data_IF_878152116201
#
_entry.id   IF_878152116201
#
_cell.length_a   1.000
_cell.length_b   1.000
_cell.length_c   1.000
_cell.angle_alpha   90.00
_cell.angle_beta   90.00
_cell.angle_gamma   90.00
#
_symmetry.space_group_name_H-M   'P 1'
#
loop_
_entity.id
_entity.type
_entity.pdbx_description
1 polymer ?
#
# COMPACT_ATOMS: atom_id res chain seq x y z
N UNK A 1 30.27 67.05 32.37
CA UNK A 1 31.21 65.76 32.66
C UNK A 1 30.63 65.09 33.57
N UNK A 2 30.09 63.60 33.36
CA UNK A 2 29.25 62.89 34.37
C UNK A 2 30.10 61.76 34.69
N UNK A 3 30.37 61.68 35.83
CA UNK A 3 31.52 60.43 36.16
C UNK A 3 30.55 59.53 36.30
N UNK A 4 30.88 58.08 35.60
CA UNK A 4 30.43 56.88 35.62
C UNK A 4 30.97 56.52 36.74
N UNK A 5 30.45 55.72 37.71
CA UNK A 5 30.28 54.98 38.90
C UNK A 5 30.87 54.26 38.44
N UNK A 6 32.17 53.32 38.61
CA UNK A 6 32.91 51.92 38.20
C UNK A 6 32.73 50.69 39.27
N UNK A 7 31.80 50.43 40.11
CA UNK A 7 30.97 49.93 41.29
C UNK A 7 29.72 49.98 41.08
N UNK A 8 28.74 49.51 39.78
CA UNK A 8 27.27 49.25 39.92
C UNK A 8 27.67 47.34 39.40
N UNK A 9 27.23 47.12 40.76
CA UNK A 9 26.94 45.64 40.45
C UNK A 9 25.93 44.92 39.94
N UNK A 10 26.50 43.93 39.03
CA UNK A 10 26.17 43.83 37.58
C UNK A 10 24.45 43.10 37.87
N UNK A 11 23.83 43.89 37.03
CA UNK A 11 22.45 43.50 36.90
C UNK A 11 21.97 41.53 37.14
N UNK A 12 21.33 40.91 38.16
CA UNK A 12 21.73 39.79 38.00
C UNK A 12 20.35 39.33 37.20
N UNK A 13 20.05 39.91 36.46
CA UNK A 13 18.80 39.97 35.75
C UNK A 13 19.29 39.40 34.25
N UNK A 14 20.30 39.49 33.74
CA UNK A 14 20.79 38.58 32.72
C UNK A 14 21.02 37.27 33.11
N UNK A 15 21.58 36.89 34.10
CA UNK A 15 21.75 35.32 34.44
C UNK A 15 20.38 34.08 34.65
N UNK A 16 19.41 34.76 35.09
CA UNK A 16 17.76 34.22 35.28
C UNK A 16 17.19 34.07 33.33
N UNK A 17 17.61 35.11 32.51
CA UNK A 17 17.17 35.19 31.55
C UNK A 17 18.00 34.19 30.29
N UNK A 18 19.20 34.26 31.10
CA UNK A 18 20.29 32.92 30.11
C UNK A 18 19.70 31.49 30.71
N UNK A 19 19.62 31.48 32.01
CA UNK A 19 19.09 29.86 32.52
C UNK A 19 17.85 29.62 31.54
N UNK A 20 16.94 30.59 32.01
CA UNK A 20 15.30 30.49 31.15
C UNK A 20 15.48 29.81 29.95
N UNK A 21 16.36 30.69 28.87
CA UNK A 21 15.97 30.30 27.65
C UNK A 21 16.92 28.74 27.39
N UNK A 22 18.00 28.67 28.18
CA UNK A 22 18.77 27.34 28.41
C UNK A 22 17.78 26.31 28.55
N UNK A 23 16.64 26.51 29.72
CA UNK A 23 15.89 25.51 29.76
C UNK A 23 14.94 25.43 28.69
N UNK A 24 14.29 26.07 28.29
CA UNK A 24 13.47 26.25 26.92
C UNK A 24 14.30 25.98 25.43
N UNK A 25 15.09 26.00 25.44
CA UNK A 25 15.70 25.38 24.28
C UNK A 25 16.27 23.79 24.40
N UNK A 26 16.24 23.46 26.38
CA UNK A 26 16.62 21.95 26.36
C UNK A 26 15.38 21.21 26.17
N UNK A 27 14.30 21.79 26.36
CA UNK A 27 12.88 21.02 26.33
C UNK A 27 12.51 21.35 24.54
N UNK A 28 13.21 22.37 24.10
CA UNK A 28 13.06 22.23 22.69
C UNK A 28 13.34 21.17 21.75
N UNK A 29 14.95 20.84 21.85
CA UNK A 29 15.00 19.97 21.68
C UNK A 29 15.18 18.08 22.40
N UNK A 30 14.56 18.07 23.28
CA UNK A 30 13.70 16.89 24.12
C UNK A 30 12.69 16.44 23.06
N UNK A 31 11.64 17.76 22.95
CA UNK A 31 10.31 17.30 22.18
C UNK A 31 11.16 16.87 20.72
N UNK A 32 11.73 17.59 20.37
CA UNK A 32 12.00 16.88 18.86
C UNK A 32 12.73 15.88 18.92
N UNK A 33 13.13 15.38 19.65
CA UNK A 33 14.31 13.94 20.00
C UNK A 33 13.26 12.93 20.46
N UNK A 34 11.81 12.96 20.88
CA UNK A 34 10.95 12.81 21.03
C UNK A 34 10.35 11.99 20.02
N UNK A 35 9.82 13.28 19.38
CA UNK A 35 9.17 13.28 17.86
C UNK A 35 9.64 12.45 16.36
N UNK A 36 11.50 12.36 16.80
CA UNK A 36 12.05 12.00 16.04
C UNK A 36 11.77 10.39 15.83
N UNK A 37 12.13 9.81 17.36
CA UNK A 37 12.12 8.60 17.66
C UNK A 37 10.62 8.02 17.84
N UNK A 38 9.53 8.70 17.62
CA UNK A 38 8.34 8.09 17.63
C UNK A 38 7.96 8.16 16.18
N UNK A 39 8.80 9.32 15.53
CA UNK A 39 8.66 8.96 13.83
C UNK A 39 8.91 7.47 13.11
N UNK A 40 11.07 7.66 13.99
CA UNK A 40 11.45 6.81 12.89
C UNK A 40 10.66 5.27 13.37
N UNK A 41 9.95 5.27 14.99
CA UNK A 41 9.70 3.80 14.91
C UNK A 41 8.21 3.67 14.83
N UNK A 42 7.24 4.29 14.19
CA UNK A 42 6.12 4.06 13.84
C UNK A 42 5.56 4.97 12.62
N UNK A 43 6.58 5.75 11.59
CA UNK A 43 6.48 6.18 10.55
C UNK A 43 6.24 5.01 9.32
N UNK A 44 6.87 4.14 9.04
CA UNK A 44 6.54 3.06 8.23
C UNK A 44 4.96 2.50 8.34
N UNK A 45 4.43 2.36 9.85
CA UNK A 45 3.09 1.80 9.79
C UNK A 45 2.30 2.97 9.18
N UNK A 46 2.10 4.15 8.77
CA UNK A 46 1.29 5.15 7.99
C UNK A 46 1.27 4.15 6.67
N UNK A 47 2.12 3.62 6.25
CA UNK A 47 1.31 3.01 4.99
C UNK A 47 0.93 1.00 5.08
N UNK A 48 1.11 0.93 6.31
CA UNK A 48 0.13 -0.34 6.19
C UNK A 48 -0.93 -0.58 6.89
N UNK A 49 -2.12 -0.61 6.07
CA UNK A 49 -3.44 -1.30 6.76
C UNK A 49 -4.22 -2.40 6.13
N UNK A 50 -4.44 -3.26 7.28
CA UNK A 50 -4.81 -4.60 6.62
C UNK A 50 -6.31 -4.48 7.24
N UNK A 51 -7.30 -5.16 6.59
CA UNK A 51 -8.47 -5.51 7.65
C UNK A 51 -8.54 -6.79 7.83
N UNK A 52 -9.09 -7.07 9.10
CA UNK A 52 -9.57 -8.45 9.64
C UNK A 52 -10.19 -9.43 8.52
N UNK A 53 -9.76 -10.67 8.42
CA UNK A 53 -10.21 -11.33 6.86
C UNK A 53 -11.53 -11.89 7.53
N UNK A 54 -12.51 -12.00 6.37
CA UNK A 54 -13.51 -13.00 6.56
C UNK A 54 -13.30 -14.25 7.31
N UNK A 55 -14.71 -14.79 7.07
CA UNK A 55 -14.53 -16.42 6.91
C UNK A 55 -14.45 -17.15 6.12
N UNK A 56 -15.12 -15.94 4.92
CA UNK A 56 -15.57 -16.50 3.31
C UNK A 56 -15.20 -15.22 3.03
N UNK A 57 -14.55 -15.06 1.62
CA UNK A 57 -15.04 -14.34 0.94
C UNK A 57 -15.07 -14.81 -1.09
N UNK A 58 -15.17 -14.41 -2.01
CA UNK A 58 -15.46 -14.90 -3.08
C UNK A 58 -14.41 -14.95 -4.05
N UNK A 59 -13.35 -14.41 -3.78
CA UNK A 59 -12.21 -13.95 -4.56
C UNK A 59 -11.04 -13.23 -4.06
N UNK A 60 -9.79 -13.80 -4.26
CA UNK A 60 -8.72 -13.04 -3.78
C UNK A 60 -8.14 -12.53 -5.01
N UNK A 61 -7.80 -11.64 -4.92
CA UNK A 61 -7.48 -10.07 -6.23
C UNK A 61 -5.98 -9.70 -6.04
N UNK A 62 -5.45 -10.41 -6.39
CA UNK A 62 -3.42 -10.71 -6.86
C UNK A 62 -3.00 -9.02 -7.33
N UNK A 63 -2.63 -7.83 -6.99
CA UNK A 63 -2.21 -7.07 -7.55
C UNK A 63 -1.24 -7.05 -8.28
N UNK A 64 -1.38 -6.34 -9.33
CA UNK A 64 0.07 -5.98 -10.21
C UNK A 64 1.41 -4.94 -9.26
N UNK A 65 2.93 -5.34 -9.72
CA UNK A 65 3.86 -4.56 -9.03
C UNK A 65 5.04 -5.28 -9.88
N UNK A 66 6.33 -4.97 -8.98
CA UNK A 66 7.24 -5.48 -9.09
C UNK A 66 7.49 -7.25 -9.34
N UNK A 67 8.42 -7.50 -9.86
CA UNK A 67 8.23 -9.30 -10.25
C UNK A 67 8.50 -9.61 -8.75
N UNK A 68 9.05 -9.38 -7.69
CA UNK A 68 8.99 -9.70 -6.46
C UNK A 68 7.96 -9.54 -5.40
N UNK A 69 7.11 -8.47 -5.92
CA UNK A 69 6.17 -8.05 -4.98
C UNK A 69 4.85 -9.13 -5.68
N UNK A 70 4.96 -9.57 -6.63
CA UNK A 70 3.34 -10.55 -7.59
C UNK A 70 4.09 -11.55 -7.16
N UNK A 71 4.95 -12.13 -7.49
CA UNK A 71 5.24 -13.14 -6.58
C UNK A 71 5.04 -13.19 -4.90
N UNK A 72 4.75 -12.75 -4.31
CA UNK A 72 4.81 -12.36 -2.56
C UNK A 72 3.48 -12.98 -2.79
N UNK A 73 2.60 -11.62 -3.82
CA UNK A 73 1.27 -11.46 -3.50
C UNK A 73 0.23 -12.77 -4.17
N UNK A 74 0.96 -12.97 -5.13
CA UNK A 74 0.63 -14.82 -5.86
C UNK A 74 0.18 -15.65 -4.51
N UNK A 75 1.23 -15.81 -3.88
CA UNK A 75 1.87 -16.73 -2.78
C UNK A 75 1.09 -16.79 -1.85
N UNK A 76 0.36 -15.39 -1.41
CA UNK A 76 -0.52 -14.93 -0.48
C UNK A 76 -1.97 -15.08 -1.10
N UNK A 77 -2.32 -14.62 -1.74
CA UNK A 77 -3.79 -15.52 -2.41
C UNK A 77 -4.23 -16.98 -2.32
N UNK A 78 -2.85 -17.48 -2.97
CA UNK A 78 -2.72 -19.24 -3.26
C UNK A 78 -3.43 -19.63 -1.80
N UNK A 79 -2.32 -18.97 -1.02
CA UNK A 79 -2.81 -19.37 0.82
C UNK A 79 -3.99 -19.35 1.32
N UNK A 80 -4.61 -18.07 1.03
CA UNK A 80 -6.20 -18.07 1.38
C UNK A 80 -7.11 -18.83 0.20
N UNK A 81 -6.12 -19.31 -0.58
CA UNK A 81 -7.31 -20.28 -1.69
C UNK A 81 -7.65 -21.55 -0.42
N UNK A 82 -5.90 -22.00 -0.25
CA UNK A 82 -5.75 -22.97 0.19
C UNK A 82 -6.23 -23.30 1.43
N UNK A 83 -6.34 -22.27 2.70
CA UNK A 83 -7.20 -22.26 3.41
C UNK A 83 -8.65 -21.84 3.73
N UNK A 84 -9.21 -21.90 2.53
CA UNK A 84 -10.72 -22.04 2.29
C UNK A 84 -11.49 -20.78 2.49
N UNK A 85 -10.54 -19.80 2.59
CA UNK A 85 -10.88 -18.58 2.95
C UNK A 85 -11.39 -17.51 2.03
N UNK A 86 -11.13 -18.48 0.19
CA UNK A 86 -11.24 -17.58 -0.71
C UNK A 86 -11.64 -18.97 -1.87
N UNK A 87 -13.18 -18.56 -2.85
CA UNK A 87 -13.17 -19.87 -3.94
C UNK A 87 -12.37 -19.42 -4.97
N UNK A 88 -11.97 -18.52 -5.25
CA UNK A 88 -10.78 -18.15 -6.45
C UNK A 88 -9.85 -17.25 -6.09
N UNK A 89 -9.46 -17.39 -7.01
CA UNK A 89 -7.70 -16.07 -7.50
C UNK A 89 -8.07 -15.80 -8.23
N UNK A 90 -8.15 -13.99 -8.28
CA UNK A 90 -7.94 -13.59 -9.66
C UNK A 90 -6.70 -12.43 -10.08
N UNK A 91 -5.89 -12.72 -11.15
CA UNK A 91 -4.80 -12.14 -11.40
C UNK A 91 -4.65 -11.25 -12.49
N UNK A 92 -4.56 -10.09 -12.36
CA UNK A 92 -4.07 -8.96 -13.92
C UNK A 92 -3.41 -9.57 -14.50
N UNK A 93 -3.68 -9.22 -15.89
CA UNK A 93 -2.82 -9.69 -16.58
C UNK A 93 -2.86 -8.80 -18.12
N UNK A 94 -1.58 -8.10 -18.26
CA UNK A 94 -1.52 -7.50 -19.68
C UNK A 94 -2.38 -8.30 -21.11
N UNK A 95 -3.10 -7.88 -21.99
CA UNK A 95 -3.03 -8.38 -23.69
C UNK A 95 -2.28 -8.66 -24.36
N UNK A 96 -1.14 -9.54 -23.97
CA UNK A 96 0.18 -9.48 -24.67
C UNK A 96 0.56 -10.55 -24.84
N UNK A 97 1.57 -10.88 -25.90
CA UNK A 97 1.96 -12.39 -25.91
C UNK A 97 3.34 -12.40 -25.47
N UNK A 98 4.20 -13.55 -25.08
CA UNK A 98 5.61 -13.43 -24.91
C UNK A 98 5.78 -14.78 -26.23
N UNK A 99 6.93 -14.38 -26.97
CA UNK A 99 7.72 -15.47 -28.00
C UNK A 99 5.86 -16.66 -28.40
N UNK A 100 5.09 -16.11 -28.69
CA UNK A 100 4.11 -16.62 -29.02
C UNK A 100 2.79 -17.42 -28.56
N UNK A 101 2.76 -17.19 -27.13
CA UNK A 101 2.02 -17.63 -25.92
C UNK A 101 1.58 -16.28 -25.53
N UNK A 102 -0.26 -16.23 -25.18
CA UNK A 102 -0.71 -14.93 -24.57
C UNK A 102 -0.13 -15.40 -22.74
N UNK A 103 0.26 -13.80 -22.40
CA UNK A 103 0.01 -14.23 -20.88
C UNK A 103 -0.75 -14.96 -20.45
N UNK A 104 -2.15 -15.51 -20.40
CA UNK A 104 -2.90 -15.63 -19.70
C UNK A 104 -2.27 -16.86 -19.56
N UNK A 105 -2.36 -18.02 -20.55
CA UNK A 105 -1.76 -19.23 -20.50
C UNK A 105 0.23 -19.61 -19.89
N UNK A 106 0.78 -18.36 -20.41
CA UNK A 106 1.93 -18.57 -19.51
C UNK A 106 1.53 -18.62 -18.09
N UNK A 107 1.05 -17.79 -17.53
CA UNK A 107 0.53 -17.93 -16.21
C UNK A 107 -0.59 -18.95 -15.92
N UNK A 108 -0.80 -19.21 -16.38
CA UNK A 108 -1.79 -20.92 -15.86
C UNK A 108 -0.57 -22.24 -15.77
N UNK A 109 0.54 -22.06 -16.96
CA UNK A 109 1.50 -22.71 -16.95
C UNK A 109 1.94 -22.61 -15.72
N UNK A 110 2.49 -21.57 -15.35
CA UNK A 110 3.13 -20.99 -13.90
C UNK A 110 2.46 -21.82 -12.62
N UNK A 111 0.97 -21.35 -12.57
CA UNK A 111 0.06 -21.82 -11.51
C UNK A 111 -0.07 -23.35 -11.43
N UNK A 112 0.16 -23.52 -12.49
CA UNK A 112 -0.18 -25.37 -12.19
C UNK A 112 1.39 -26.03 -12.05
N UNK A 113 2.30 -25.43 -12.04
CA UNK A 113 3.35 -25.77 -12.52
C UNK A 113 4.07 -25.84 -10.66
N UNK A 114 3.78 -24.17 -10.14
CA UNK A 114 4.33 -24.22 -8.93
C UNK A 114 3.40 -24.39 -7.55
N UNK A 115 1.86 -24.32 -7.75
CA UNK A 115 0.84 -24.75 -6.67
C UNK A 115 0.16 -25.93 -7.06
N UNK A 116 0.35 -26.43 -8.47
CA UNK A 116 -0.91 -27.49 -8.79
C UNK A 116 -1.80 -27.42 -9.13
N UNK A 117 -2.24 -28.42 -10.39
CA UNK A 117 -3.52 -28.38 -11.29
C UNK A 117 -4.83 -27.83 -10.55
N UNK A 118 -4.87 -28.54 -9.23
CA UNK A 118 -6.38 -28.10 -8.65
C UNK A 118 -6.31 -26.60 -8.06
N UNK A 119 -5.01 -26.13 -8.10
CA UNK A 119 -4.78 -24.45 -7.74
C UNK A 119 -5.20 -23.44 -9.10
N UNK A 120 -4.39 -24.00 -9.91
CA UNK A 120 -4.91 -23.37 -11.43
C UNK A 120 -5.86 -23.31 -11.87
N UNK A 121 -7.05 -24.26 -11.72
CA UNK A 121 -8.03 -24.37 -11.96
C UNK A 121 -9.31 -23.47 -11.78
N UNK A 122 -8.38 -23.19 -10.65
CA UNK A 122 -9.27 -21.82 -9.50
C UNK A 122 -8.73 -20.36 -9.79
N UNK A 123 -7.99 -20.24 -10.61
CA UNK A 123 -7.01 -18.81 -11.06
C UNK A 123 -8.08 -18.47 -12.33
N UNK A 124 -8.13 -17.03 -12.17
CA UNK A 124 -9.22 -16.23 -13.49
C UNK A 124 -8.48 -15.57 -13.46
N UNK A 125 -7.83 -15.33 -15.24
CA UNK A 125 -7.09 -13.73 -15.41
C UNK A 125 -8.14 -12.63 -16.01
N UNK A 126 -7.72 -11.69 -15.05
CA UNK A 126 -8.22 -10.41 -16.03
C UNK A 126 -7.59 -9.51 -16.96
N UNK A 127 -7.90 -9.67 -18.27
CA UNK A 127 -6.50 -9.02 -19.28
C UNK A 127 -7.24 -7.69 -19.38
N UNK A 128 -6.30 -7.02 -19.39
CA UNK A 128 -6.00 -5.52 -19.07
C UNK A 128 -5.05 -4.81 -19.04
N UNK A 129 -5.11 -3.96 -19.81
CA UNK A 129 -4.01 -2.90 -19.92
C UNK A 129 -3.60 -1.91 -19.03
N UNK A 130 -3.19 -1.73 -18.01
CA UNK A 130 -3.19 -1.41 -16.76
C UNK A 130 -1.63 -0.34 -16.66
N UNK A 131 -1.93 0.66 -16.08
CA UNK A 131 -0.50 1.68 -16.00
C UNK A 131 -0.57 2.29 -14.52
N UNK A 132 -1.56 1.89 -13.88
CA UNK A 132 -1.62 2.44 -12.36
C UNK A 132 -2.98 1.28 -11.75
N UNK A 133 -2.69 1.64 -10.45
CA UNK A 133 -3.90 1.00 -9.29
C UNK A 133 -5.11 1.80 -9.59
N UNK A 134 -5.72 2.30 -10.23
CA UNK A 134 -6.79 3.50 -10.33
C UNK A 134 -7.42 2.68 -11.98
N UNK A 135 -6.72 2.35 -12.46
CA UNK A 135 -6.72 1.27 -14.07
C UNK A 135 -7.30 0.66 -13.36
N UNK A 136 -6.24 -0.39 -12.52
CA UNK A 136 -6.56 -1.96 -12.29
C UNK A 136 -7.96 -2.04 -11.68
N UNK A 137 -7.83 -1.20 -10.56
CA UNK A 137 -9.09 -1.36 -9.80
C UNK A 137 -10.73 -1.35 -10.66
N UNK A 138 -10.58 -0.46 -11.42
CA UNK A 138 -11.54 0.03 -12.50
C UNK A 138 -11.68 -1.42 -13.71
N UNK A 139 -10.49 -1.90 -14.44
CA UNK A 139 -11.09 -2.82 -14.94
C UNK A 139 -10.78 -4.27 -14.10
N UNK A 140 -10.66 -4.65 -13.31
CA UNK A 140 -10.91 -5.51 -12.20
C UNK A 140 -12.15 -5.57 -11.37
N UNK A 141 -12.82 -4.36 -11.36
CA UNK A 141 -13.95 -4.28 -11.19
C UNK A 141 -15.22 -4.59 -11.99
N UNK A 142 -14.94 -4.73 -13.33
CA UNK A 142 -15.38 -5.50 -14.60
C UNK A 142 -15.60 -6.96 -14.63
N UNK A 143 -14.30 -7.33 -14.61
CA UNK A 143 -14.32 -8.85 -14.34
C UNK A 143 -14.45 -9.18 -12.79
N UNK A 144 -14.72 -8.98 -11.82
CA UNK A 144 -15.34 -8.85 -10.86
C UNK A 144 -16.94 -8.93 -10.78
N UNK A 145 -17.63 -8.13 -11.69
CA UNK A 145 -18.58 -7.95 -11.90
C UNK A 145 -19.31 -8.98 -12.41
N UNK A 146 -18.90 -9.26 -13.71
CA UNK A 146 -18.97 -10.53 -14.95
C UNK A 146 -19.01 -12.01 -14.43
N UNK A 147 -18.52 -11.80 -13.15
CA UNK A 147 -18.42 -12.81 -12.56
C UNK A 147 -19.22 -13.09 -11.47
N UNK A 148 -20.56 -12.19 -10.68
CA UNK A 148 -21.30 -11.97 -10.34
C UNK A 148 -20.76 -11.93 -8.59
N UNK A 149 -19.16 -11.97 -8.24
CA UNK A 149 -18.31 -11.64 -7.31
C UNK A 149 -18.54 -10.39 -6.56
N UNK A 150 -18.51 -10.37 -4.83
CA UNK A 150 -19.01 -9.51 -4.12
C UNK A 150 -18.23 -9.09 -3.65
N UNK A 151 -17.59 -10.05 -2.56
CA UNK A 151 -17.09 -10.26 -1.70
C UNK A 151 -15.51 -10.24 -1.78
N UNK A 152 -14.66 -9.45 -1.72
CA UNK A 152 -13.30 -9.66 -2.47
C UNK A 152 -11.96 -9.37 -1.38
N UNK A 153 -11.08 -10.27 -1.31
CA UNK A 153 -9.76 -9.48 -0.21
C UNK A 153 -9.09 -9.10 -1.26
N UNK A 154 -8.17 -8.00 -1.40
CA UNK A 154 -7.54 -7.22 -2.44
C UNK A 154 -6.06 -7.93 -1.99
N UNK A 155 -4.96 -8.87 -2.27
CA UNK A 155 -3.83 -8.84 -2.03
C UNK A 155 -2.56 -8.18 -2.69
N UNK A 156 -1.67 -7.42 -1.41
CA UNK A 156 -0.95 -6.50 -2.14
C UNK A 156 0.20 -6.45 -1.19
N UNK A 157 1.70 -5.70 -1.22
CA UNK A 157 2.77 -5.54 -0.63
C UNK A 157 1.94 -4.61 0.51
N UNK A 158 2.69 -5.13 2.00
CA UNK A 158 2.20 -3.85 3.19
C UNK A 158 1.93 -2.77 2.92
N UNK A 159 3.08 -2.25 2.22
CA UNK A 159 3.61 -0.48 2.31
C UNK A 159 2.60 0.02 1.14
N UNK A 160 1.76 -0.97 0.35
CA UNK A 160 0.93 -0.59 -0.26
C UNK A 160 -0.81 -0.46 -0.20
N UNK A 161 -0.66 -1.38 0.89
CA UNK A 161 -2.30 -1.77 1.60
C UNK A 161 -3.34 -0.41 1.91
N UNK A 162 -2.67 0.82 2.67
CA UNK A 162 -3.39 2.03 2.97
C UNK A 162 -3.68 2.86 1.36
N UNK A 163 -2.67 3.09 0.48
CA UNK A 163 -3.26 3.27 -0.49
C UNK A 163 -4.10 2.81 -1.32
N UNK A 164 -3.64 1.44 -1.87
CA UNK A 164 -4.89 0.30 -2.35
C UNK A 164 -6.01 0.39 -2.21
N UNK A 165 -6.13 0.51 -0.58
CA UNK A 165 -7.62 -0.23 -0.29
C UNK A 165 -8.03 1.46 -0.23
N UNK A 166 -7.94 2.67 -0.14
CA UNK A 166 -8.25 4.07 -0.86
C UNK A 166 -8.95 3.71 -2.13
N UNK A 167 -8.10 3.56 -2.82
CA UNK A 167 -8.85 3.42 -4.18
C UNK A 167 -9.52 2.31 -4.84
N UNK A 168 -9.04 1.18 -4.43
CA UNK A 168 -10.06 -0.01 -4.41
C UNK A 168 -11.51 0.47 -3.84
N UNK A 169 -11.61 0.63 -2.13
CA UNK A 169 -13.22 1.34 -2.34
C UNK A 169 -13.49 2.44 -2.81
N UNK A 170 -13.25 3.13 -3.48
CA UNK A 170 -13.73 4.40 -3.98
C UNK A 170 -14.07 4.17 -5.55
N UNK A 171 -13.08 3.31 -6.33
CA UNK A 171 -13.23 2.69 -7.49
C UNK A 171 -14.92 1.91 -7.61
N UNK A 172 -14.68 1.16 -6.54
CA UNK A 172 -16.11 0.45 -5.97
C UNK A 172 -17.55 0.32 -5.51
N UNK A 173 -16.82 1.57 -4.74
CA UNK A 173 -18.03 2.53 -4.21
C UNK A 173 -19.86 2.55 -4.60
N UNK A 174 -19.35 2.82 -6.02
CA UNK A 174 -21.04 2.92 -6.80
C UNK A 174 -21.22 1.82 -7.32
N UNK A 175 -20.91 0.45 -6.79
CA UNK A 175 -21.59 -0.79 -7.51
C UNK A 175 -22.97 -1.47 -7.29
N UNK A 176 -23.77 -1.59 -7.44
CA UNK A 176 -24.72 -2.40 -7.04
C UNK A 176 -25.24 -3.30 -8.09
N UNK A 177 -25.36 -4.70 -6.84
CA UNK A 177 -25.30 -4.59 -5.26
C UNK A 177 -23.81 -4.24 -4.98
N UNK A 178 -23.38 -3.72 -3.73
CA UNK A 178 -22.05 -3.38 -3.61
C UNK A 178 -21.39 -4.33 -3.18
N UNK A 179 -20.17 -3.90 -3.31
CA UNK A 179 -18.86 -4.81 -2.79
C UNK A 179 -18.28 -4.59 -1.29
N UNK A 180 -18.15 -5.80 -0.81
CA UNK A 180 -17.37 -5.75 0.23
C UNK A 180 -15.71 -5.79 -0.06
N UNK A 181 -14.87 -5.46 0.72
CA UNK A 181 -13.44 -5.02 0.02
C UNK A 181 -12.65 -5.45 1.18
N UNK A 182 -11.63 -6.31 1.50
CA UNK A 182 -11.00 -6.61 2.38
C UNK A 182 -9.21 -6.56 2.06
N UNK A 183 -8.29 -5.80 2.32
CA UNK A 183 -6.61 -5.39 2.31
C UNK A 183 -6.42 -6.70 2.97
N UNK A 184 -5.39 -7.23 2.22
CA UNK A 184 -4.43 -7.96 2.54
C UNK A 184 -2.93 -7.95 2.47
N UNK A 185 -2.29 -7.43 3.36
CA UNK A 185 -0.72 -7.33 3.12
C UNK A 185 -0.07 -8.92 3.54
N UNK A 186 0.78 -8.63 1.88
CA UNK A 186 2.29 -9.91 2.37
C UNK A 186 3.42 -8.79 2.34
N UNK A 187 4.50 -9.34 3.05
CA UNK A 187 5.84 -9.60 3.20
C UNK A 187 6.74 -9.89 2.00
N UNK A 188 6.99 -8.92 0.72
CA UNK A 188 7.50 -8.77 -0.54
C UNK A 188 8.91 -8.85 -0.62
N UNK A 189 9.35 -8.62 0.93
CA UNK A 189 11.03 -7.97 1.29
C UNK A 189 11.75 -6.70 0.87
N UNK A 190 10.70 -6.12 0.14
CA UNK A 190 10.96 -4.41 -0.59
C UNK A 190 10.79 -3.56 0.41
N UNK A 191 10.16 -3.99 1.62
CA UNK A 191 9.79 -3.12 2.64
C UNK A 191 9.48 -3.52 4.08
N UNK A 192 9.65 -2.79 5.12
CA UNK A 192 9.22 -3.59 6.70
C UNK A 192 8.92 -2.59 7.09
N UNK A 193 8.05 -2.03 7.97
CA UNK A 193 7.24 -0.97 8.37
C UNK A 193 8.50 -0.96 9.71
N UNK A 194 8.54 -1.68 10.53
CA UNK A 194 9.56 -1.37 11.26
C UNK A 194 11.06 -1.63 11.59
N UNK A 195 12.14 -0.28 11.08
CA UNK A 195 13.20 -0.03 11.03
C UNK A 195 13.27 0.77 9.61
N UNK A 196 12.10 0.55 9.07
CA UNK A 196 12.28 1.52 7.21
C UNK A 196 12.97 2.41 7.39
N UNK A 197 13.58 3.34 7.96
CA UNK A 197 14.90 3.74 7.93
C UNK A 197 16.27 3.16 8.01
N UNK A 198 16.35 1.85 8.08
CA UNK A 198 17.85 1.22 8.13
C UNK A 198 18.12 0.72 6.89
N UNK A 199 17.24 0.59 5.83
CA UNK A 199 17.85 0.07 4.51
C UNK A 199 17.27 1.28 3.68
N UNK A 200 17.79 1.54 2.66
CA UNK A 200 18.13 2.32 1.31
C UNK A 200 17.30 2.03 0.61
N UNK A 201 16.19 1.15 0.30
CA UNK A 201 15.35 0.55 -0.33
C UNK A 201 13.93 0.34 0.41
N UNK A 202 14.00 0.58 1.46
CA UNK A 202 12.73 0.64 2.42
C UNK A 202 12.35 2.37 2.39
N UNK A 203 13.45 3.07 2.56
CA UNK A 203 13.29 4.39 2.38
C UNK A 203 13.09 5.38 1.23
N UNK A 204 13.47 4.29 0.24
CA UNK A 204 12.89 5.07 -1.05
C UNK A 204 11.79 4.74 -1.30
N UNK A 205 10.96 3.10 -1.03
CA UNK A 205 9.52 2.85 -0.55
C UNK A 205 8.62 4.07 -0.23
N UNK A 206 9.02 4.24 1.49
CA UNK A 206 8.57 5.18 1.94
C UNK A 206 8.13 5.83 1.86
N UNK A 207 9.21 6.62 1.19
CA UNK A 207 8.82 8.23 0.58
C UNK A 207 8.34 8.25 -0.80
N UNK A 208 8.39 6.98 -1.72
CA UNK A 208 7.89 7.25 -2.98
C UNK A 208 6.25 6.73 -2.54
N UNK A 209 5.70 5.99 -1.77
CA UNK A 209 4.61 5.68 -1.78
C UNK A 209 3.76 6.57 -0.96
N UNK A 210 3.63 7.41 0.11
CA UNK A 210 3.71 8.44 1.13
C UNK A 210 3.94 9.47 0.08
N UNK A 211 4.21 9.90 -0.35
CA UNK A 211 3.90 11.08 -1.66
C UNK A 211 3.15 11.15 -2.57
N UNK A 212 2.63 9.58 -2.59
CA UNK A 212 1.58 9.09 -3.43
C UNK A 212 0.20 9.73 -2.77
N UNK A 213 0.75 8.73 -1.56
CA UNK A 213 -0.51 9.08 -0.71
C UNK A 213 -1.26 10.35 0.02
N UNK A 214 0.21 11.23 -0.31
CA UNK A 214 -0.59 12.74 0.25
C UNK A 214 -1.45 13.43 -0.72
N UNK A 215 -0.14 13.16 -2.12
CA UNK A 215 -0.98 13.33 -3.35
C UNK A 215 -2.45 12.99 -3.67
N UNK A 216 -2.67 12.25 -3.70
CA UNK A 216 -4.46 11.45 -3.50
C UNK A 216 -4.96 12.09 -2.37
N UNK A 217 -4.38 12.44 -1.20
CA UNK A 217 -5.33 13.13 -0.13
C UNK A 217 -5.87 14.55 -0.40
N UNK A 218 -4.30 15.23 -1.31
CA UNK A 218 -4.75 16.59 -1.61
C UNK A 218 -5.50 16.64 -2.89
N UNK A 219 -5.40 16.11 -3.86
CA UNK A 219 -5.79 16.46 -5.00
C UNK A 219 -6.85 15.72 -5.52
N UNK A 220 -7.07 14.62 -4.55
CA UNK A 220 -8.26 13.13 -4.67
C UNK A 220 -7.79 12.35 -5.96
N UNK A 221 -8.17 11.39 -5.79
CA UNK A 221 -8.08 10.00 -7.23
C UNK A 221 -8.33 10.70 -8.30
N UNK A 222 -8.07 12.60 -8.52
CA UNK A 222 -7.91 12.54 -9.74
C UNK A 222 -8.99 12.71 -11.02
N UNK A 223 -8.78 13.30 -12.13
CA UNK A 223 -9.53 13.07 -13.32
C UNK A 223 -9.10 11.79 -13.91
N UNK A 224 -8.13 10.57 -13.15
CA UNK A 224 -7.94 9.45 -13.44
C UNK A 224 -9.19 8.69 -13.02
N UNK A 225 -10.16 8.80 -12.41
CA UNK A 225 -11.60 8.17 -12.61
C UNK A 225 -12.41 7.82 -14.05
N UNK A 226 -11.77 8.21 -14.96
CA UNK A 226 -12.32 8.84 -16.60
C UNK A 226 -11.62 7.69 -17.33
N UNK A 227 -10.63 6.84 -17.25
CA UNK A 227 -9.93 6.07 -18.09
C UNK A 227 -10.76 4.78 -18.13
N UNK A 228 -11.88 4.46 -19.13
CA UNK A 228 -12.55 3.08 -18.85
C UNK A 228 -10.55 2.00 -19.71
N UNK A 229 -10.53 1.43 -17.95
CA UNK A 229 -9.54 0.01 -18.58
C UNK A 229 -10.49 -0.89 -18.49
N UNK A 230 -10.70 -1.83 -19.81
CA UNK A 230 -11.77 -2.70 -20.05
C UNK A 230 -10.90 -4.01 -19.57
N UNK A 231 -11.76 -4.83 -18.59
CA UNK A 231 -11.10 -5.88 -18.29
C UNK A 231 -11.93 -6.99 -18.96
N UNK A 232 -11.33 -8.02 -19.48
CA UNK A 232 -11.94 -8.98 -19.58
C UNK A 232 -11.11 -10.48 -19.13
N UNK A 233 -12.59 -11.33 -18.79
CA UNK A 233 -12.40 -12.38 -17.95
C UNK A 233 -11.88 -13.53 -19.02
N UNK A 234 -10.46 -14.37 -18.77
CA UNK A 234 -10.25 -15.30 -19.54
C UNK A 234 -9.35 -16.67 -18.15
N UNK A 235 -10.07 -17.81 -18.14
CA UNK A 235 -9.90 -19.05 -17.83
C UNK A 235 -9.23 -19.83 -18.53
#
# INVERSE_FOLDING_TARGET
>A
MMHRDPNLPAQPESAARLKGRFRTTLWIVVVIACALILFLRFGGDILVHTDPLPRHADVAVVLNGSALGVRARTQGAVQLLKQGIVDYVMASVPPTTYWGESVPQVAHHYFAEHFGPQVADRVVFCVANTNSTIQEAGALRQCLESRGWRQVIVVTSNYHTRRAGRIWRAALAHANPPFKIYMEGVADGSFQARGWWRQREYVKTWLLETSKLIWESIFGLGPWKSVPSQGRVVQ
#
